data_IF_565020714006
#
_entry.id   IF_565020714006
#
_cell.length_a   1.000
_cell.length_b   1.000
_cell.length_c   1.000
_cell.angle_alpha   90.00
_cell.angle_beta   90.00
_cell.angle_gamma   90.00
#
_symmetry.space_group_name_H-M   'P 1'
#
loop_
_entity.id
_entity.type
_entity.pdbx_description
1 polymer ?
#
# COMPACT_ATOMS: atom_id res chain seq x y z
N UNK A 1 -24.32 -8.66 1.10
CA UNK A 1 -23.15 -8.99 0.21
C UNK A 1 -21.67 -8.90 1.60
N UNK A 2 -20.48 -9.31 1.43
CA UNK A 2 -19.81 -9.86 2.11
C UNK A 2 -18.53 -8.52 2.19
N UNK A 3 -18.18 -7.80 3.32
CA UNK A 3 -17.12 -6.89 3.08
C UNK A 3 -16.34 -7.99 3.04
N UNK A 4 -14.86 -7.43 1.75
CA UNK A 4 -13.82 -7.90 1.76
C UNK A 4 -12.76 -7.76 3.21
N UNK A 5 -11.75 -8.68 3.18
CA UNK A 5 -11.12 -8.60 5.00
C UNK A 5 -10.10 -7.36 5.10
N UNK A 6 -10.27 -6.69 4.10
CA UNK A 6 -9.00 -5.29 3.88
C UNK A 6 -9.85 -4.09 3.57
N UNK A 7 -9.66 -2.94 3.61
CA UNK A 7 -9.68 -1.69 2.81
C UNK A 7 -9.55 -2.10 1.36
N UNK A 8 -10.49 -2.59 0.68
CA UNK A 8 -10.87 -2.47 -0.48
C UNK A 8 -11.20 -1.78 -0.68
N UNK A 9 -10.74 -0.38 -1.18
CA UNK A 9 -11.49 0.48 -2.41
C UNK A 9 -11.23 -0.04 -3.71
N UNK A 10 -11.74 -1.21 -3.98
CA UNK A 10 -12.08 -1.74 -5.36
C UNK A 10 -12.95 -1.07 -5.88
N UNK A 11 -13.05 0.29 -6.17
CA UNK A 11 -13.45 1.37 -6.68
C UNK A 11 -12.85 1.29 -8.32
N UNK A 12 -13.46 0.38 -8.90
CA UNK A 12 -12.83 0.74 -10.24
C UNK A 12 -13.27 2.14 -10.62
N UNK A 13 -12.86 3.14 -11.25
CA UNK A 13 -13.25 4.58 -11.83
C UNK A 13 -14.30 4.37 -12.73
N UNK A 14 -15.56 4.66 -12.43
CA UNK A 14 -17.05 4.74 -13.29
C UNK A 14 -16.94 4.50 -14.42
N UNK A 15 -15.55 4.92 -15.40
CA UNK A 15 -15.86 4.56 -17.00
C UNK A 15 -14.67 3.45 -17.23
N UNK A 16 -15.38 2.71 -17.92
CA UNK A 16 -14.69 1.24 -18.49
C UNK A 16 -13.55 1.82 -19.59
N UNK A 17 -12.01 1.58 -19.36
CA UNK A 17 -11.41 1.68 -20.83
C UNK A 17 -9.88 1.47 -20.63
N UNK A 18 -9.08 2.01 -21.49
CA UNK A 18 -7.21 1.92 -21.10
C UNK A 18 -7.04 2.46 -19.37
N UNK A 19 -6.45 1.33 -18.64
CA UNK A 19 -6.45 2.29 -17.09
C UNK A 19 -4.67 2.28 -17.32
N UNK A 20 -4.43 3.02 -15.93
CA UNK A 20 -3.12 3.30 -16.65
C UNK A 20 -2.57 2.68 -15.25
N UNK A 21 -1.64 1.61 -15.97
CA UNK A 21 -0.63 0.59 -15.16
C UNK A 21 0.57 1.64 -14.35
N UNK A 22 0.67 0.68 -13.27
CA UNK A 22 1.76 1.30 -12.21
C UNK A 22 2.77 -0.42 -12.36
N UNK A 23 4.05 -0.09 -12.00
CA UNK A 23 4.87 -1.54 -11.75
C UNK A 23 5.09 -1.36 -10.54
N UNK A 24 5.11 -2.65 -9.61
CA UNK A 24 5.24 -3.08 -8.61
C UNK A 24 6.27 -2.70 -8.07
N UNK A 25 6.81 -2.17 -6.97
CA UNK A 25 8.57 -1.85 -6.67
C UNK A 25 9.69 -3.06 -6.31
N UNK A 26 8.24 -4.71 -5.65
CA UNK A 26 9.15 -5.46 -5.13
C UNK A 26 8.91 -6.87 -6.37
N UNK A 27 8.52 -6.61 -7.17
CA UNK A 27 8.20 -7.95 -8.50
C UNK A 27 8.54 -7.44 -9.47
N UNK A 28 8.10 -6.19 -9.73
CA UNK A 28 8.59 -5.19 -11.36
C UNK A 28 7.02 -5.48 -11.97
N UNK A 29 6.25 -6.22 -11.55
CA UNK A 29 4.72 -6.67 -13.15
C UNK A 29 4.14 -5.72 -12.42
N UNK A 30 3.93 -4.97 -14.05
CA UNK A 30 2.51 -4.12 -14.30
C UNK A 30 1.68 -4.35 -13.88
N UNK A 31 0.50 -3.95 -12.90
CA UNK A 31 -1.06 -3.62 -12.27
C UNK A 31 -1.62 -2.65 -12.27
N UNK A 32 -2.68 -2.80 -12.75
CA UNK A 32 -3.76 -1.51 -12.77
C UNK A 32 -3.38 -0.61 -12.05
N UNK A 33 -3.14 0.79 -11.60
CA UNK A 33 -3.23 1.50 -10.50
C UNK A 33 -3.97 1.34 -9.45
N UNK A 34 -5.73 0.79 -9.85
CA UNK A 34 -6.55 0.87 -8.94
C UNK A 34 -6.50 -0.75 -8.17
N UNK A 35 -5.78 -1.39 -8.40
CA UNK A 35 -5.62 -2.70 -8.04
C UNK A 35 -4.11 -2.68 -7.32
N UNK A 36 -3.55 -1.56 -7.19
CA UNK A 36 -2.37 -1.61 -6.61
C UNK A 36 -2.16 -0.88 -5.17
N UNK A 37 -1.80 -1.59 -4.01
CA UNK A 37 -2.08 -0.28 -3.15
C UNK A 37 -0.43 0.14 -2.51
N UNK A 38 -1.03 1.48 -2.26
CA UNK A 38 0.27 2.62 -2.07
C UNK A 38 0.45 2.60 -0.57
N UNK A 39 2.24 2.14 -0.46
CA UNK A 39 2.76 2.55 0.61
C UNK A 39 3.77 3.58 0.69
N UNK A 40 4.02 4.43 1.85
CA UNK A 40 4.87 5.05 1.44
C UNK A 40 6.44 4.50 2.27
N UNK A 41 7.46 4.52 1.70
CA UNK A 41 8.58 4.35 2.21
C UNK A 41 9.83 5.81 2.49
N UNK A 42 9.17 5.87 4.26
CA UNK A 42 10.32 6.63 4.54
C UNK A 42 11.91 6.20 4.90
N UNK A 43 13.30 7.37 4.82
CA UNK A 43 14.40 7.35 4.49
C UNK A 43 14.70 7.14 6.00
N UNK A 44 14.97 6.12 6.78
CA UNK A 44 15.11 6.51 8.11
C UNK A 44 16.62 6.25 8.51
N UNK A 45 17.73 6.96 8.54
CA UNK A 45 19.01 6.64 9.41
C UNK A 45 19.32 6.07 10.47
N UNK A 46 19.41 5.04 10.60
CA UNK A 46 18.84 4.12 11.93
C UNK A 46 20.16 3.63 12.56
N UNK A 47 21.44 4.48 12.03
CA UNK A 47 22.97 4.64 12.49
C UNK A 47 22.90 5.81 13.55
N UNK A 48 23.69 5.60 15.20
CA UNK A 48 23.31 6.18 15.53
C UNK A 48 24.67 7.58 16.25
N UNK A 49 25.74 6.82 15.28
CA UNK A 49 26.74 7.96 14.91
C UNK A 49 26.42 8.68 14.03
N UNK A 50 25.51 8.33 12.62
CA UNK A 50 25.25 9.25 11.73
C UNK A 50 24.37 10.32 12.20
N UNK A 51 23.72 9.90 12.88
CA UNK A 51 22.62 10.78 13.72
C UNK A 51 23.10 11.49 14.73
N UNK A 52 24.04 11.58 15.27
CA UNK A 52 25.17 12.33 16.12
C UNK A 52 25.65 13.83 15.07
N UNK A 53 25.99 12.99 14.14
CA UNK A 53 26.90 14.21 13.55
C UNK A 53 25.80 15.26 12.85
N UNK A 54 24.84 14.15 11.92
CA UNK A 54 23.39 14.92 11.49
C UNK A 54 22.47 15.59 12.10
N UNK A 55 22.57 16.54 12.29
CA UNK A 55 21.62 17.20 13.05
C UNK A 55 20.09 17.14 12.85
N UNK A 56 19.30 16.89 13.98
CA UNK A 56 17.74 16.24 13.03
C UNK A 56 16.84 17.22 12.63
N UNK A 57 17.15 18.39 12.63
CA UNK A 57 16.71 19.56 11.73
C UNK A 57 17.36 19.92 10.59
N UNK A 58 18.25 19.45 10.22
CA UNK A 58 18.71 19.09 8.66
C UNK A 58 18.19 18.23 8.18
N UNK A 59 17.27 17.26 8.58
CA UNK A 59 17.13 16.24 7.71
C UNK A 59 15.48 16.47 7.24
N UNK A 60 15.89 16.80 5.74
CA UNK A 60 14.29 16.20 5.20
C UNK A 60 14.21 14.59 4.78
N UNK A 61 13.70 14.06 5.74
CA UNK A 61 13.06 12.81 5.65
C UNK A 61 12.35 12.90 4.05
N UNK A 62 13.01 12.68 2.95
CA UNK A 62 12.77 11.65 1.98
C UNK A 62 11.44 10.38 1.82
N UNK A 63 10.20 10.79 2.15
CA UNK A 63 9.56 9.56 1.56
C UNK A 63 9.10 10.03 0.14
N UNK A 64 9.12 8.38 -0.19
CA UNK A 64 8.58 7.86 -1.14
C UNK A 64 7.58 7.25 -1.61
N UNK A 65 6.44 7.79 -2.42
CA UNK A 65 5.35 6.68 -2.91
C UNK A 65 5.55 5.95 -3.81
N UNK A 66 5.54 4.16 -3.15
CA UNK A 66 5.70 3.16 -4.11
C UNK A 66 4.33 2.56 -3.96
N UNK A 67 4.18 1.91 -5.27
CA UNK A 67 3.52 0.55 -5.20
C UNK A 67 3.20 -0.94 -5.54
N UNK A 68 3.09 -1.87 -4.51
CA UNK A 68 2.62 -2.92 -4.46
C UNK A 68 1.28 -3.50 -5.36
N UNK A 69 1.68 -4.52 -5.63
CA UNK A 69 0.68 -5.49 -6.37
C UNK A 69 0.49 -6.57 -4.88
N UNK A 70 -0.86 -6.85 -5.53
CA UNK A 70 -1.76 -7.65 -4.47
C UNK A 70 -0.72 -9.15 -4.41
N UNK A 71 -0.22 -9.74 -4.79
CA UNK A 71 0.24 -10.57 -4.10
C UNK A 71 1.80 -10.51 -3.22
N UNK A 72 2.77 -9.10 -3.73
CA UNK A 72 3.58 -8.97 -2.87
C UNK A 72 3.03 -8.42 -1.75
N UNK A 73 1.73 -7.89 -1.69
CA UNK A 73 1.10 -7.09 -0.64
C UNK A 73 0.55 -8.22 0.76
N UNK A 74 0.25 -9.55 0.40
CA UNK A 74 0.16 -10.35 1.17
C UNK A 74 1.45 -10.78 1.56
N UNK A 75 2.20 -11.47 0.77
CA UNK A 75 3.24 -12.14 1.13
C UNK A 75 4.24 -11.00 2.31
N UNK A 76 4.13 -10.14 1.95
CA UNK A 76 4.69 -8.98 3.00
C UNK A 76 4.67 -8.33 4.25
N UNK A 77 2.98 -8.92 4.31
CA UNK A 77 1.91 -8.66 5.48
C UNK A 77 1.62 -6.51 4.90
N UNK A 78 1.85 -6.61 3.89
CA UNK A 78 1.22 -4.99 3.70
C UNK A 78 -0.16 -4.97 3.76
N UNK A 79 -0.54 -6.01 3.67
CA UNK A 79 -2.49 -6.09 3.84
C UNK A 79 -2.55 -6.94 4.72
N UNK A 80 -3.35 -7.00 5.47
CA UNK A 80 -4.06 -8.25 6.45
C UNK A 80 -4.95 -8.66 5.82
N UNK A 81 -5.41 -9.67 5.63
CA UNK A 81 -6.30 -10.80 5.45
C UNK A 81 -6.90 -11.11 6.60
N UNK A 82 -7.90 -10.10 6.95
CA UNK A 82 -9.13 -10.13 8.05
C UNK A 82 -10.36 -11.26 7.28
N UNK A 83 -10.98 -11.48 8.64
CA UNK A 83 -12.13 -12.35 8.31
C UNK A 83 -12.93 -11.98 7.53
N UNK A 84 -14.04 -12.25 7.04
CA UNK A 84 -15.03 -12.04 5.47
C UNK A 84 -16.46 -11.86 6.86
N UNK A 85 -16.75 -11.46 7.37
CA UNK A 85 -17.88 -10.68 7.98
C UNK A 85 -19.71 -11.36 7.37
N UNK A 86 -19.99 -12.31 7.26
CA UNK A 86 -20.85 -12.46 6.57
C UNK A 86 -22.14 -11.75 7.61
N UNK A 87 -22.32 -10.76 6.88
CA UNK A 87 -23.56 -9.64 7.50
C UNK A 87 -24.92 -10.13 7.00
N UNK A 88 -25.25 -11.54 7.91
CA UNK A 88 -26.46 -11.98 8.51
C UNK A 88 -27.32 -11.62 9.49
N UNK A 89 -26.81 -10.83 10.17
CA UNK A 89 -27.48 -10.04 11.56
C UNK A 89 -27.05 -8.69 11.61
N UNK A 90 -26.25 -8.11 11.06
CA UNK A 90 -26.67 -6.64 10.79
C UNK A 90 -28.07 -6.03 10.23
N UNK A 91 -29.22 -5.76 11.29
CA UNK A 91 -30.21 -5.30 10.97
C UNK A 91 -29.42 -3.77 10.53
N UNK A 92 -30.01 -3.15 9.37
CA UNK A 92 -29.77 -1.93 9.15
C UNK A 92 -31.08 -0.91 10.23
#
# INVERSE_FOLDING_TARGET
>A
MSTAPYTRAYAHTKKRGKEGLVRCEYCGRSVPRWKAFTKFKGFRISDPTLRREIKSYNIHMFSRKIFVCPSCARVRKVVQPGKSIRKKHLNL
#
